data_IF_727851033980
#
_entry.id   IF_727851033980
#
_cell.length_a   1.000
_cell.length_b   1.000
_cell.length_c   1.000
_cell.angle_alpha   90.00
_cell.angle_beta   90.00
_cell.angle_gamma   90.00
#
_symmetry.space_group_name_H-M   'P 1'
#
loop_
_entity.id
_entity.type
_entity.pdbx_description
1 polymer ?
#
# COMPACT_ATOMS: atom_id res chain seq x y z
N UNK A 1 -7.94 -7.56 16.36
CA UNK A 1 -7.01 -7.02 15.19
C UNK A 1 -8.14 -7.21 14.02
N UNK A 2 -7.52 -6.41 12.99
CA UNK A 2 -8.65 -6.64 11.63
C UNK A 2 -7.59 -6.88 10.49
N UNK A 3 -8.35 -7.46 9.29
CA UNK A 3 -7.14 -7.08 8.34
C UNK A 3 -8.38 -6.31 6.85
N UNK A 4 -7.14 -5.37 6.91
CA UNK A 4 -8.13 -4.08 5.83
C UNK A 4 -7.08 -4.22 4.78
N UNK A 5 -8.64 -4.23 3.54
CA UNK A 5 -8.13 -4.60 1.99
C UNK A 5 -8.03 -3.21 1.21
N UNK A 6 -7.16 -2.51 1.08
CA UNK A 6 -7.55 -1.38 0.49
C UNK A 6 -7.04 -2.08 -1.21
N UNK A 7 -8.02 -1.80 -2.28
CA UNK A 7 -8.19 -1.63 -3.60
C UNK A 7 -8.70 -0.37 -4.14
N UNK A 8 -7.21 0.44 -3.82
CA UNK A 8 -7.16 1.84 -4.84
C UNK A 8 -7.75 1.38 -6.39
N UNK A 9 -7.99 2.71 -6.82
CA UNK A 9 -8.22 2.60 -8.39
C UNK A 9 -8.01 3.62 -8.75
N UNK A 10 -7.38 4.16 -9.92
CA UNK A 10 -7.38 5.13 -10.74
C UNK A 10 -8.37 5.76 -11.06
N UNK A 11 -8.18 6.55 -11.77
CA UNK A 11 -9.02 7.48 -12.45
C UNK A 11 -9.19 6.76 -14.07
N UNK A 12 -10.70 5.95 -14.76
CA UNK A 12 -10.37 5.46 -15.93
C UNK A 12 -9.89 6.52 -17.18
N UNK A 13 -9.22 5.97 -18.44
CA UNK A 13 -8.78 6.62 -19.23
C UNK A 13 -9.41 7.67 -20.16
N UNK A 14 -10.44 6.82 -19.99
CA UNK A 14 -12.04 7.70 -21.28
C UNK A 14 -12.18 8.81 -20.69
N UNK A 15 -12.66 9.24 -19.56
CA UNK A 15 -12.64 10.23 -19.47
C UNK A 15 -11.28 11.45 -18.53
N UNK A 16 -10.19 10.62 -19.58
CA UNK A 16 -9.04 11.83 -19.22
C UNK A 16 -9.21 13.36 -19.48
N UNK A 17 -9.03 14.59 -18.85
CA UNK A 17 -8.72 16.09 -18.92
C UNK A 17 -7.37 16.39 -18.56
N UNK A 18 -6.94 17.44 -18.53
CA UNK A 18 -5.72 17.93 -18.59
C UNK A 18 -5.01 18.02 -16.87
N UNK A 19 -6.02 17.26 -16.60
CA UNK A 19 -5.89 17.22 -14.83
C UNK A 19 -4.72 16.19 -14.58
N UNK A 20 -3.67 16.68 -13.22
CA UNK A 20 -2.18 16.01 -12.92
C UNK A 20 -3.01 14.46 -12.23
N UNK A 21 -2.03 13.38 -12.79
CA UNK A 21 -2.27 11.78 -12.94
C UNK A 21 -2.27 12.47 -10.83
N UNK A 22 -3.23 11.73 -10.33
CA UNK A 22 -3.02 11.54 -8.81
C UNK A 22 -2.85 9.99 -8.42
N UNK A 23 -2.12 9.68 -7.79
CA UNK A 23 -1.30 8.25 -6.89
C UNK A 23 -2.01 8.38 -5.52
N UNK A 24 -2.27 8.84 -4.59
CA UNK A 24 -2.60 9.51 -3.63
C UNK A 24 -3.92 8.53 -3.33
N UNK A 25 -4.15 8.09 -1.90
CA UNK A 25 -5.61 6.92 -1.91
C UNK A 25 -6.77 7.68 -2.26
N UNK A 26 -6.67 8.96 -1.44
CA UNK A 26 -7.82 9.91 -1.17
C UNK A 26 -8.28 10.22 -2.78
N UNK A 27 -7.67 10.30 -3.65
CA UNK A 27 -7.17 10.41 -5.17
C UNK A 27 -8.24 9.48 -5.92
N UNK A 28 -7.36 8.10 -5.50
CA UNK A 28 -7.96 6.87 -5.94
C UNK A 28 -9.09 6.22 -5.13
N UNK A 29 -10.33 7.09 -4.90
CA UNK A 29 -11.49 6.63 -4.66
C UNK A 29 -11.49 5.29 -3.29
N UNK A 30 -10.71 5.85 -2.33
CA UNK A 30 -10.03 5.55 -0.79
C UNK A 30 -10.98 6.47 -0.09
N UNK A 31 -12.20 6.12 0.81
CA UNK A 31 -12.40 6.74 1.84
C UNK A 31 -11.30 6.70 3.01
N UNK A 32 -10.28 7.62 3.13
CA UNK A 32 -9.25 7.96 4.13
C UNK A 32 -9.95 8.50 5.43
N UNK A 33 -10.83 9.41 5.48
CA UNK A 33 -11.48 9.21 7.44
C UNK A 33 -12.09 8.03 7.27
N UNK A 34 -12.37 7.23 6.79
CA UNK A 34 -13.19 6.14 6.84
C UNK A 34 -11.68 5.19 7.43
N UNK A 35 -11.03 4.73 6.75
CA UNK A 35 -9.86 4.32 6.89
C UNK A 35 -8.70 4.58 8.27
N UNK A 36 -8.98 5.90 8.23
CA UNK A 36 -8.08 6.35 9.33
C UNK A 36 -8.52 6.56 10.62
N UNK A 37 -9.97 6.20 10.86
CA UNK A 37 -11.06 6.29 11.88
C UNK A 37 -10.75 4.76 12.13
N UNK A 38 -10.64 3.52 11.28
CA UNK A 38 -10.48 2.51 11.48
C UNK A 38 -9.54 2.08 12.31
N UNK A 39 -8.50 2.15 11.75
CA UNK A 39 -7.05 1.89 11.70
C UNK A 39 -6.53 2.26 12.87
N UNK A 40 -6.82 3.32 13.69
CA UNK A 40 -6.90 4.25 14.91
C UNK A 40 -7.81 3.70 16.01
N UNK A 41 -8.64 2.81 15.91
CA UNK A 41 -9.73 2.26 16.98
C UNK A 41 -9.08 0.11 16.73
N UNK A 42 -8.48 -0.41 16.20
CA UNK A 42 -7.95 -1.47 15.68
C UNK A 42 -6.65 -1.90 15.31
N UNK A 43 -5.69 -2.22 16.30
CA UNK A 43 -4.82 -3.48 15.39
C UNK A 43 -4.87 -3.83 13.96
N UNK A 44 -4.40 -3.36 12.84
CA UNK A 44 -4.77 -3.92 11.60
C UNK A 44 -3.53 -4.36 11.09
N UNK A 45 -4.13 -5.39 9.95
CA UNK A 45 -2.74 -6.06 9.14
C UNK A 45 -3.23 -5.12 7.61
N UNK A 46 -2.88 -4.90 7.13
CA UNK A 46 -2.69 -3.70 5.77
C UNK A 46 -2.16 -4.63 4.66
N UNK A 47 -3.46 -4.75 4.17
CA UNK A 47 -3.35 -5.36 2.39
C UNK A 47 -3.78 -4.42 1.47
N UNK A 48 -2.96 -3.45 0.54
CA UNK A 48 -2.87 -3.06 -0.59
C UNK A 48 -2.83 -3.42 -2.26
N UNK A 49 -3.82 -3.71 -2.81
CA UNK A 49 -4.05 -4.00 -4.38
C UNK A 49 -2.74 -2.92 -5.08
N UNK A 50 -1.74 -3.00 -5.09
CA UNK A 50 -1.23 -2.09 -6.24
C UNK A 50 -1.36 -2.76 -7.86
N UNK A 51 -2.36 -2.29 -8.23
CA UNK A 51 -2.64 -1.71 -9.13
C UNK A 51 -2.02 -0.78 -10.27
N UNK A 52 -1.61 0.29 -9.80
CA UNK A 52 -0.45 0.97 -9.86
C UNK A 52 0.26 1.65 -8.85
N UNK A 53 1.47 2.11 -8.45
CA UNK A 53 2.33 2.49 -8.05
C UNK A 53 2.01 3.47 -6.71
N UNK A 54 0.81 3.45 -6.19
CA UNK A 54 0.16 4.53 -5.23
C UNK A 54 0.86 4.79 -4.28
N UNK A 55 1.15 5.83 -3.70
CA UNK A 55 1.35 6.76 -2.97
C UNK A 55 0.37 6.27 -1.52
N UNK A 56 1.06 5.26 -0.36
CA UNK A 56 0.39 4.99 0.57
C UNK A 56 0.55 5.83 2.03
N UNK A 57 1.09 6.92 1.67
CA UNK A 57 1.58 7.74 3.14
C UNK A 57 0.47 7.89 3.84
N UNK A 58 -1.14 8.66 3.54
CA UNK A 58 -2.17 8.97 3.88
C UNK A 58 -3.04 7.85 4.45
N UNK A 59 -1.71 6.72 4.75
CA UNK A 59 -2.14 5.68 5.82
C UNK A 59 -1.12 4.87 6.77
N UNK A 60 -0.01 4.92 5.91
CA UNK A 60 0.83 4.53 6.31
C UNK A 60 2.58 5.01 6.15
N UNK A 61 2.92 5.88 7.42
CA UNK A 61 3.80 6.70 7.36
C UNK A 61 4.57 6.86 8.72
N UNK A 62 5.54 7.14 8.77
CA UNK A 62 6.34 7.62 10.05
C UNK A 62 6.04 7.59 11.47
N UNK A 63 4.47 8.67 11.22
CA UNK A 63 3.84 8.90 12.84
C UNK A 63 2.28 7.42 12.96
N UNK A 64 2.06 6.61 11.77
CA UNK A 64 0.84 6.04 12.25
C UNK A 64 1.72 4.90 12.02
N UNK A 65 2.28 4.15 11.43
CA UNK A 65 2.96 3.03 11.05
C UNK A 65 2.72 2.02 12.53
N UNK A 66 2.83 2.37 13.80
CA UNK A 66 2.75 1.90 15.16
C UNK A 66 0.87 0.83 14.92
N UNK A 67 0.19 1.70 14.49
CA UNK A 67 -1.18 1.18 14.14
C UNK A 67 -1.28 -0.34 13.74
N UNK A 68 -0.16 -0.62 12.62
CA UNK A 68 0.18 -1.77 11.47
C UNK A 68 0.64 -3.11 12.31
N UNK A 69 0.51 -3.85 12.66
CA UNK A 69 1.00 -5.20 12.79
C UNK A 69 1.63 -5.97 11.55
N UNK A 70 1.38 -5.39 10.69
CA UNK A 70 2.09 -6.01 9.47
C UNK A 70 1.47 -4.72 8.21
N UNK A 71 2.21 -5.13 6.83
CA UNK A 71 1.69 -4.53 5.60
C UNK A 71 1.96 -5.69 4.54
N UNK A 72 0.92 -6.04 3.72
CA UNK A 72 1.02 -6.79 2.39
C UNK A 72 1.15 -6.04 1.72
N UNK A 73 1.68 -6.13 0.15
CA UNK A 73 1.44 -5.80 -1.15
C UNK A 73 0.82 -6.93 -2.07
N UNK A 74 -0.50 -6.87 -2.72
CA UNK A 74 -1.14 -8.00 -3.70
C UNK A 74 -1.17 -6.80 -4.92
N UNK A 75 -1.26 -7.90 -5.74
CA UNK A 75 -1.03 -7.23 -7.42
C UNK A 75 -1.98 -8.36 -8.55
N UNK A 76 -3.60 -7.80 -7.75
CA UNK A 76 -4.04 -8.85 -8.14
C UNK A 76 -4.98 -9.87 -7.91
N UNK A 77 -3.98 -10.40 -7.00
CA UNK A 77 -4.02 -12.16 -6.43
C UNK A 77 -5.50 -12.32 -5.94
N UNK A 78 -5.53 -13.47 -5.90
CA UNK A 78 -6.44 -14.46 -5.02
C UNK A 78 -6.85 -14.32 -3.63
N UNK A 79 -8.33 -13.90 -3.47
CA UNK A 79 -8.15 -13.55 -1.57
C UNK A 79 -8.02 -14.37 -0.85
N UNK A 80 -7.88 -16.15 -1.31
CA UNK A 80 -7.85 -17.45 -0.27
C UNK A 80 -6.23 -17.20 -0.44
N UNK A 81 -5.71 -17.54 -1.82
CA UNK A 81 -4.02 -16.79 -1.49
C UNK A 81 -3.04 -15.57 -0.13
N UNK A 82 -4.12 -14.33 -0.95
CA UNK A 82 -3.90 -13.59 0.56
C UNK A 82 -3.71 -13.85 1.93
N UNK A 83 -5.45 -14.89 2.17
CA UNK A 83 -5.30 -14.80 3.25
C UNK A 83 -4.72 -16.34 4.09
N UNK A 84 -4.42 -16.47 3.07
CA UNK A 84 -3.45 -18.12 3.34
C UNK A 84 -1.93 -17.59 4.03
N UNK A 85 -1.87 -16.06 3.13
CA UNK A 85 -0.10 -15.60 3.74
C UNK A 85 -0.62 -14.97 4.83
N UNK A 86 -1.23 -13.88 5.01
CA UNK A 86 -1.81 -13.13 5.98
C UNK A 86 -1.71 -13.95 7.37
N UNK A 87 -2.58 -15.21 7.35
CA UNK A 87 -2.69 -16.20 8.22
C UNK A 87 -1.08 -16.53 8.63
N UNK A 88 -0.17 -16.84 8.21
CA UNK A 88 1.01 -17.41 8.51
C UNK A 88 1.00 -19.18 8.25
N UNK A 89 0.11 -19.42 7.21
CA UNK A 89 0.08 -20.88 6.30
C UNK A 89 1.11 -20.89 5.43
N UNK A 90 1.49 -19.55 4.87
CA UNK A 90 2.78 -19.46 4.10
C UNK A 90 3.75 -18.20 4.20
N UNK A 91 4.87 -18.15 4.04
CA UNK A 91 5.66 -17.29 4.17
C UNK A 91 6.18 -16.03 2.82
N UNK A 92 6.20 -15.10 2.99
CA UNK A 92 5.59 -14.52 1.78
C UNK A 92 7.37 -14.31 1.12
N UNK A 93 7.62 -14.04 -0.04
CA UNK A 93 8.85 -14.84 -0.58
C UNK A 93 9.27 -13.62 -1.88
N UNK A 94 7.75 -12.49 -2.19
CA UNK A 94 7.24 -11.87 -2.98
C UNK A 94 8.01 -10.67 -2.38
N UNK A 95 9.17 -10.10 -3.68
CA UNK A 95 9.56 -8.45 -3.86
C UNK A 95 8.72 -7.71 -4.70
N UNK A 96 8.74 -6.36 -4.41
CA UNK A 96 8.52 -5.18 -4.76
C UNK A 96 9.06 -4.93 -6.24
N UNK A 97 8.03 -5.13 -7.28
CA UNK A 97 7.99 -5.19 -8.95
C UNK A 97 8.33 -3.56 -8.77
N UNK A 98 8.56 -2.66 -8.14
CA UNK A 98 8.26 -1.34 -8.40
C UNK A 98 9.12 -0.76 -7.26
N UNK A 99 9.70 0.82 -7.41
CA UNK A 99 9.48 1.29 -5.72
C UNK A 99 8.82 1.99 -5.99
N UNK A 100 8.05 2.06 -4.68
CA UNK A 100 6.94 3.25 -3.71
C UNK A 100 7.02 4.54 -3.49
N UNK A 101 6.58 5.00 -4.37
CA UNK A 101 6.79 6.66 -3.96
C UNK A 101 6.28 6.92 -2.51
N UNK A 102 7.34 8.05 -1.47
CA UNK A 102 7.19 8.72 -0.22
C UNK A 102 5.78 8.87 -0.09
N UNK A 103 5.15 10.00 -1.19
CA UNK A 103 3.90 10.90 -1.41
C UNK A 103 4.22 10.86 -2.72
N UNK A 104 2.64 11.91 -2.92
CA UNK A 104 2.50 12.32 -4.67
C UNK A 104 3.02 13.67 -5.13
N UNK A 105 3.82 14.34 -3.92
CA UNK A 105 4.85 15.44 -4.39
C UNK A 105 6.11 15.13 -5.23
N UNK A 106 6.32 13.70 -4.50
CA UNK A 106 7.56 12.64 -5.33
C UNK A 106 7.43 12.49 -6.51
N UNK A 107 6.14 12.27 -6.59
CA UNK A 107 5.90 11.17 -8.50
C UNK A 107 5.76 12.80 -9.23
N UNK A 108 5.17 13.75 -8.77
CA UNK A 108 4.95 14.85 -9.67
C UNK A 108 6.40 15.84 -9.94
N UNK A 109 7.33 15.41 -9.21
CA UNK A 109 8.60 16.39 -9.46
C UNK A 109 9.60 14.80 -10.37
N UNK A 110 9.26 13.62 -10.70
CA UNK A 110 9.33 13.06 -11.50
C UNK A 110 10.74 12.76 -10.75
N UNK A 111 10.59 12.33 -9.38
CA UNK A 111 12.29 12.15 -8.48
C UNK A 111 12.00 10.99 -8.57
N UNK A 112 12.73 9.49 -9.25
CA UNK A 112 12.91 8.44 -8.59
C UNK A 112 14.11 8.14 -7.47
N UNK A 113 15.29 9.16 -7.87
CA UNK A 113 16.31 9.36 -6.99
C UNK A 113 16.30 9.04 -5.11
N UNK A 114 17.22 10.22 -4.50
CA UNK A 114 17.11 10.00 -3.55
C UNK A 114 15.64 11.00 -2.47
N UNK A 115 15.45 9.69 -1.66
CA UNK A 115 14.02 10.30 -0.88
C UNK A 115 12.59 9.57 -1.60
N UNK A 116 12.89 9.29 -2.66
CA UNK A 116 11.68 8.78 -3.44
C UNK A 116 11.14 7.56 -3.01
N UNK A 117 11.72 6.75 -2.50
CA UNK A 117 11.25 5.48 -2.09
C UNK A 117 10.67 5.12 -0.54
N UNK A 118 9.30 5.25 -0.14
CA UNK A 118 8.96 4.46 0.82
C UNK A 118 9.47 3.29 0.89
N UNK A 119 8.95 1.98 0.20
CA UNK A 119 9.61 0.80 -0.20
C UNK A 119 10.34 0.71 -1.87
N UNK A 120 11.70 0.21 -1.85
CA UNK A 120 12.66 0.03 -2.97
C UNK A 120 12.17 -1.38 -3.68
N UNK A 121 12.24 -0.48 -4.93
CA UNK A 121 12.05 -2.16 -6.34
C UNK A 121 13.44 -3.34 -5.41
N UNK A 122 12.74 -4.20 -5.73
CA UNK A 122 13.33 -5.63 -4.94
C UNK A 122 13.04 -5.96 -3.44
N UNK A 123 12.85 -4.83 -2.64
CA UNK A 123 12.43 -5.09 -1.09
C UNK A 123 11.26 -6.07 -1.06
N UNK A 124 11.25 -7.36 0.07
CA UNK A 124 10.66 -7.61 0.61
C UNK A 124 10.81 -7.92 2.25
N UNK A 125 10.06 -8.72 2.84
CA UNK A 125 10.15 -8.96 4.43
C UNK A 125 9.11 -10.52 4.64
N UNK A 126 9.71 -11.23 5.00
CA UNK A 126 9.16 -12.34 5.96
C UNK A 126 8.83 -12.71 7.00
N UNK A 127 7.99 -13.74 7.61
CA UNK A 127 7.86 -13.62 8.49
C UNK A 127 9.77 -14.15 9.65
N UNK A 128 9.64 -13.40 10.68
CA UNK A 128 10.60 -13.89 11.78
C UNK A 128 10.51 -15.31 12.11
N UNK A 129 10.98 -16.55 11.68
CA UNK A 129 10.97 -17.93 12.65
C UNK A 129 11.47 -17.53 13.69
N UNK A 130 10.43 -17.65 14.99
CA UNK A 130 10.41 -17.41 16.20
C UNK A 130 11.55 -19.18 16.60
N UNK A 131 12.64 -18.69 17.16
CA UNK A 131 13.45 -19.41 17.50
C UNK A 131 13.41 -19.73 18.99
#
# INVERSE_FOLDING_TARGET
MILLWLKPSIRPLFPADDSPLRVNLSACAMDMKYVNTLTAKKPTVLVINHANPFAINEVYNGQIRTRFNGITATFGVDSKASLDVVSGKFNPTGKMPFTTPVRQQAVEKNKEGEGYALFKFGESSGYKQLQ
#
